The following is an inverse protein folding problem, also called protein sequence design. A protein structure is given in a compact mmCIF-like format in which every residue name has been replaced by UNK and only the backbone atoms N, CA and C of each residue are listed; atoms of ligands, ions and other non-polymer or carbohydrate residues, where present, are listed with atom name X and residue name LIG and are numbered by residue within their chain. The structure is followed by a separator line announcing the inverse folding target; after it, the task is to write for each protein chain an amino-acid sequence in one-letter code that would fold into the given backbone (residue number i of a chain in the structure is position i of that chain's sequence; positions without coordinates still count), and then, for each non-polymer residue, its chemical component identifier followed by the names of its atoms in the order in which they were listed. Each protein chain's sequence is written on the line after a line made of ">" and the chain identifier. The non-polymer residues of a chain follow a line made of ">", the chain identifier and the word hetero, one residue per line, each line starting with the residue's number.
data_IF_571251688028
#
_entry.id   IF_571251688028
#
_cell.length_a   1.000
_cell.length_b   1.000
_cell.length_c   1.000
_cell.angle_alpha   90.00
_cell.angle_beta   90.00
_cell.angle_gamma   90.00
#
_symmetry.space_group_name_H-M   'P 1'
#
loop_
_entity.id
_entity.type
_entity.pdbx_description
1 polymer ?
#
# COMPACT_ATOMS: atom_id res chain seq x y z
N UNK A 1 13.37 22.34 9.48
CA UNK A 1 12.81 22.57 7.77
C UNK A 1 10.56 21.92 7.57
N UNK A 2 9.82 22.66 7.77
CA UNK A 2 8.45 22.02 7.75
C UNK A 2 8.87 21.27 6.03
N UNK A 3 8.09 20.39 5.57
CA UNK A 3 7.94 20.28 4.27
C UNK A 3 6.27 20.63 4.06
N UNK A 4 5.93 21.49 2.93
CA UNK A 4 4.18 21.66 2.81
C UNK A 4 3.91 20.97 2.19
N UNK A 5 4.54 19.54 2.02
CA UNK A 5 3.42 18.39 1.26
C UNK A 5 2.62 17.71 2.53
N UNK A 6 2.93 18.08 3.27
CA UNK A 6 1.75 17.67 4.65
C UNK A 6 0.45 18.69 4.75
N UNK A 7 0.94 19.93 4.31
CA UNK A 7 0.23 21.32 4.91
C UNK A 7 -1.66 20.85 5.00
N UNK A 8 -2.30 19.94 3.99
CA UNK A 8 -3.23 19.91 4.45
C UNK A 8 -3.34 18.44 4.51
N UNK A 9 -2.48 17.54 5.80
CA UNK A 9 -2.01 16.40 6.03
C UNK A 9 -2.37 15.44 5.10
N UNK A 10 -2.88 14.47 5.46
CA UNK A 10 -2.65 13.08 4.55
C UNK A 10 -3.63 12.20 4.21
N UNK A 11 -3.59 11.60 3.44
CA UNK A 11 -5.31 10.32 3.50
C UNK A 11 -4.44 8.90 3.37
N UNK A 12 -4.57 8.26 4.18
CA UNK A 12 -3.78 6.76 4.23
C UNK A 12 -5.00 5.39 4.36
N UNK A 13 -4.70 4.34 3.82
CA UNK A 13 -5.38 3.15 4.08
C UNK A 13 -5.74 2.76 5.07
N UNK A 14 -6.87 2.80 5.55
CA UNK A 14 -7.33 2.89 6.89
C UNK A 14 -6.78 1.21 7.61
N UNK A 15 -6.98 0.29 6.89
CA UNK A 15 -6.62 -1.01 6.85
C UNK A 15 -5.59 -1.58 6.38
N UNK A 16 -4.05 -1.88 7.04
CA UNK A 16 -2.95 -2.16 6.25
C UNK A 16 -3.44 -3.93 6.30
N UNK A 17 -3.19 -3.83 4.62
CA UNK A 17 -2.63 -5.33 3.99
C UNK A 17 -1.88 -6.40 4.43
N UNK A 18 -2.15 -7.31 5.20
CA UNK A 18 -1.60 -8.73 6.25
C UNK A 18 -0.94 -9.52 5.00
N UNK A 19 0.17 -9.98 4.79
CA UNK A 19 0.88 -10.50 3.85
C UNK A 19 1.36 -11.89 4.15
N UNK A 20 1.46 -13.16 4.28
CA UNK A 20 2.26 -14.03 4.41
C UNK A 20 3.21 -14.72 3.01
N UNK A 21 4.15 -14.83 2.81
CA UNK A 21 4.69 -15.54 2.11
C UNK A 21 5.66 -16.25 2.03
N UNK A 22 5.01 -17.77 2.66
CA UNK A 22 5.98 -18.75 2.84
C UNK A 22 7.06 -19.20 1.74
N UNK A 23 7.98 -20.09 2.35
CA UNK A 23 8.63 -21.20 1.62
C UNK A 23 8.00 -21.83 0.46
N UNK A 24 7.68 -21.93 -0.81
CA UNK A 24 6.87 -22.27 -2.08
C UNK A 24 7.35 -22.67 -2.98
N UNK A 25 7.57 -23.12 -3.92
CA UNK A 25 7.37 -23.01 -5.28
C UNK A 25 6.83 -22.23 -5.97
N UNK A 26 5.62 -22.07 -5.47
CA UNK A 26 4.52 -21.39 -5.82
C UNK A 26 4.84 -19.57 -5.75
N UNK A 27 4.51 -18.32 -6.36
CA UNK A 27 4.66 -17.11 -6.17
C UNK A 27 3.00 -17.12 -5.52
N UNK A 28 3.13 -15.82 -4.98
CA UNK A 28 1.70 -15.24 -4.25
C UNK A 28 1.14 -14.32 -5.38
N UNK A 29 1.33 -13.86 -5.98
CA UNK A 29 1.03 -12.73 -6.93
C UNK A 29 1.55 -12.95 -8.14
N UNK A 30 1.09 -12.37 -9.26
CA UNK A 30 1.10 -11.96 -10.62
C UNK A 30 1.91 -10.46 -10.94
N UNK A 31 2.60 -9.88 -11.56
CA UNK A 31 3.46 -9.10 -11.72
C UNK A 31 1.71 -7.79 -12.44
N UNK A 32 1.69 -6.80 -11.28
CA UNK A 32 0.66 -5.92 -11.45
C UNK A 32 1.25 -4.57 -10.86
N UNK A 33 0.35 -3.53 -11.13
CA UNK A 33 0.41 -2.15 -10.58
C UNK A 33 -0.33 -1.96 -10.05
N UNK A 34 -0.93 -1.13 -8.80
CA UNK A 34 -2.26 -0.65 -8.06
C UNK A 34 -3.26 0.05 -9.06
N UNK A 35 -2.93 0.42 -10.44
CA UNK A 35 -3.77 1.32 -11.45
C UNK A 35 -4.68 0.17 -11.54
N UNK A 36 -3.97 -0.87 -11.88
CA UNK A 36 -4.68 -1.83 -12.95
C UNK A 36 -5.98 -2.46 -12.26
N UNK A 37 -6.07 -2.09 -10.90
CA UNK A 37 -7.45 -2.26 -9.91
C UNK A 37 -8.22 -0.89 -9.46
N UNK A 38 -8.01 0.31 -9.94
CA UNK A 38 -8.56 1.73 -9.87
C UNK A 38 -7.36 2.44 -8.95
N UNK A 39 -6.76 2.30 -8.47
CA UNK A 39 -5.89 3.29 -7.21
C UNK A 39 -5.65 4.54 -7.91
N UNK A 40 -5.66 5.24 -7.33
CA UNK A 40 -5.06 7.07 -7.33
C UNK A 40 -3.59 7.13 -7.74
N UNK A 41 -3.28 7.94 -9.26
CA UNK A 41 -1.89 7.49 -9.22
C UNK A 41 -0.81 8.33 -8.44
N UNK A 42 -1.79 8.92 -7.87
CA UNK A 42 -1.38 9.97 -6.28
C UNK A 42 -1.04 9.25 -5.05
N UNK A 43 -1.10 7.54 -5.24
CA UNK A 43 -0.94 6.61 -3.95
C UNK A 43 0.76 6.67 -3.92
N UNK A 44 1.17 6.32 -3.29
CA UNK A 44 2.53 5.46 -2.88
C UNK A 44 1.94 4.68 -1.72
N UNK A 45 2.93 3.83 -2.03
CA UNK A 45 3.22 2.55 -1.19
C UNK A 45 3.96 2.45 -0.01
N UNK A 46 3.69 1.81 1.16
CA UNK A 46 4.70 1.67 2.00
C UNK A 46 4.50 0.16 2.32
N UNK A 47 5.41 -0.43 2.05
CA UNK A 47 5.77 -2.03 1.92
C UNK A 47 6.78 -2.21 3.49
N UNK A 48 6.79 -3.10 4.63
CA UNK A 48 7.17 -2.84 5.73
C UNK A 48 6.93 -4.68 6.12
N UNK A 49 8.03 -5.27 5.45
CA UNK A 49 8.00 -6.51 6.46
C UNK A 49 9.10 -6.71 7.42
N UNK A 50 8.55 -7.88 8.12
CA UNK A 50 8.69 -8.24 9.58
C UNK A 50 9.85 -8.86 10.26
N UNK A 51 10.52 -9.18 8.34
CA UNK A 51 11.74 -10.09 9.23
C UNK A 51 12.34 -9.38 7.82
N UNK A 52 14.09 -9.71 7.75
CA UNK A 52 15.23 -9.35 6.96
C UNK A 52 14.39 -9.61 5.51
N UNK A 53 14.63 -9.15 4.88
CA UNK A 53 14.53 -9.57 3.24
C UNK A 53 15.14 -9.13 1.92
N UNK A 54 15.41 -10.29 1.07
CA UNK A 54 16.10 -10.36 0.08
C UNK A 54 15.92 -11.28 -1.13
N UNK A 55 16.13 -11.30 -2.12
CA UNK A 55 16.24 -12.24 -3.12
C UNK A 55 14.31 -12.67 -3.41
N UNK A 56 14.17 -13.91 -3.13
CA UNK A 56 13.14 -14.81 -2.91
C UNK A 56 12.13 -14.30 -2.15
N UNK A 57 12.63 -14.45 -0.68
CA UNK A 57 11.19 -14.14 0.30
C UNK A 57 10.97 -12.42 -0.27
N UNK A 58 11.60 -11.74 -0.76
CA UNK A 58 10.99 -10.27 -0.80
C UNK A 58 10.15 -9.97 -1.43
N UNK A 59 9.69 -8.38 -2.18
CA UNK A 59 8.27 -7.84 -3.19
C UNK A 59 9.68 -7.24 -4.27
N UNK A 60 9.07 -7.81 -5.28
CA UNK A 60 10.06 -7.59 -6.21
C UNK A 60 8.55 -6.39 -7.62
N UNK A 61 10.26 -5.75 -7.51
CA UNK A 61 9.46 -4.39 -8.35
C UNK A 61 10.43 -3.50 -9.21
N UNK A 62 10.10 -3.09 -10.61
CA UNK A 62 10.32 -2.40 -11.29
C UNK A 62 11.22 -0.77 -10.70
N UNK A 63 12.06 -0.44 -11.71
CA UNK A 63 12.92 0.37 -10.99
C UNK A 63 11.76 1.79 -11.65
N UNK A 64 11.33 2.14 -12.43
CA UNK A 64 10.51 2.96 -12.98
C UNK A 64 9.36 2.60 -13.68
N UNK A 65 8.46 2.70 -14.27
CA UNK A 65 7.21 2.13 -14.75
C UNK A 65 7.77 1.99 -15.86
N UNK A 66 7.26 0.69 -16.49
CA UNK A 66 7.11 0.18 -17.51
C UNK A 66 8.84 -0.53 -18.10
N UNK A 67 9.93 -0.45 -17.39
CA UNK A 67 11.33 -0.57 -17.37
C UNK A 67 11.39 -2.65 -17.85
N UNK A 68 10.70 -2.98 -16.63
CA UNK A 68 10.69 -4.45 -16.65
C UNK A 68 11.93 -4.88 -16.00
N UNK A 69 12.69 -4.54 -15.89
CA UNK A 69 14.61 -5.00 -15.12
C UNK A 69 13.79 -4.90 -13.75
N UNK A 70 12.87 -6.12 -13.08
CA UNK A 70 12.35 -6.17 -11.76
C UNK A 70 14.08 -6.72 -10.74
N UNK A 71 13.98 -6.10 -9.60
CA UNK A 71 14.84 -6.29 -8.61
C UNK A 71 14.09 -6.60 -7.45
N UNK A 72 14.72 -7.13 -6.24
CA UNK A 72 13.85 -7.30 -4.99
C UNK A 72 14.24 -6.01 -3.95
N UNK A 73 13.44 -5.50 -3.60
CA UNK A 73 13.69 -5.04 -2.29
C UNK A 73 14.88 -5.62 -1.34
N UNK A 74 15.79 -4.76 -0.84
CA UNK A 74 16.56 -5.60 0.06
C UNK A 74 16.54 -4.62 0.99
N UNK A 75 16.04 -5.40 2.44
CA UNK A 75 15.58 -4.33 3.80
C UNK A 75 16.30 -5.05 4.92
N UNK A 76 16.44 -4.44 6.04
CA UNK A 76 16.74 -5.05 7.19
C UNK A 76 15.92 -4.64 7.70
N UNK A 77 15.58 -5.88 8.86
CA UNK A 77 14.51 -5.75 10.12
C UNK A 77 14.46 -4.87 10.50
N UNK A 78 12.99 -3.85 10.71
CA UNK A 78 12.48 -2.60 10.78
C UNK A 78 12.34 -1.27 9.66
N UNK A 79 13.39 -1.80 8.93
CA UNK A 79 13.31 -0.94 7.33
C UNK A 79 11.72 -1.11 6.72
N UNK A 80 11.41 0.29 6.31
CA UNK A 80 10.18 0.38 5.22
C UNK A 80 10.66 0.09 3.69
N UNK A 81 9.82 0.35 3.09
CA UNK A 81 10.30 0.64 1.11
C UNK A 81 9.34 1.68 1.40
N UNK A 82 9.05 3.14 1.04
CA UNK A 82 8.30 3.86 0.26
C UNK A 82 8.54 3.49 -1.46
N UNK A 83 7.77 2.91 -2.28
CA UNK A 83 7.74 3.26 -3.42
C UNK A 83 6.12 3.32 -4.32
N UNK A 84 6.41 3.68 -5.56
CA UNK A 84 5.09 4.39 -6.23
C UNK A 84 4.55 2.90 -7.51
N UNK A 85 4.19 1.84 -5.97
CA UNK A 85 3.46 0.87 -6.42
C UNK A 85 2.35 1.04 -7.20
N UNK A 86 1.63 1.87 -7.71
CA UNK A 86 0.42 2.49 -8.54
C UNK A 86 0.88 2.37 -9.79
N UNK A 87 1.94 2.73 -10.31
CA UNK A 87 2.82 2.35 -11.73
C UNK A 87 4.05 1.92 -11.95
N UNK A 88 4.65 1.39 -10.91
CA UNK A 88 5.57 0.71 -10.85
C UNK A 88 5.12 -0.79 -10.91
N UNK A 89 5.12 -2.09 -11.59
CA UNK A 89 4.72 -3.26 -11.57
C UNK A 89 5.77 -4.28 -10.38
N UNK A 90 4.71 -4.84 -9.42
CA UNK A 90 5.30 -5.67 -8.78
C UNK A 90 4.85 -6.90 -8.21
N UNK A 91 5.50 -7.72 -7.56
CA UNK A 91 5.26 -9.21 -7.70
C UNK A 91 5.83 -9.71 -6.32
N UNK A 92 5.70 -11.44 -6.31
CA UNK A 92 6.59 -12.08 -5.54
C UNK A 92 7.15 -13.10 -6.43
N UNK A 93 8.06 -13.38 -6.33
CA UNK A 93 8.59 -14.67 -6.88
C UNK A 93 8.75 -16.23 -5.93
N UNK A 94 8.64 -17.29 -6.31
CA UNK A 94 8.95 -18.63 -6.11
C UNK A 94 9.82 -18.41 -4.82
N UNK A 95 9.38 -18.28 -3.31
CA UNK A 95 10.17 -18.34 -1.87
C UNK A 95 10.55 -19.47 -2.17
N UNK A 96 12.40 -19.71 -2.26
CA UNK A 96 13.30 -20.73 -2.00
C UNK A 96 14.33 -20.40 -0.59
N UNK A 97 14.04 -18.96 -0.29
CA UNK A 97 14.90 -18.94 0.69
C UNK A 97 14.96 -19.43 2.57
N UNK A 98 14.01 -20.60 2.31
CA UNK A 98 13.83 -20.98 3.96
C UNK A 98 13.03 -20.32 4.62
N UNK A 99 12.52 -18.42 4.64
CA UNK A 99 12.15 -17.86 5.23
C UNK A 99 10.52 -17.47 5.03
N UNK A 100 9.93 -18.11 5.72
CA UNK A 100 8.43 -17.13 5.77
C UNK A 100 8.33 -15.64 5.95
N UNK A 101 8.15 -15.31 5.15
CA UNK A 101 7.98 -13.29 5.17
C UNK A 101 6.76 -13.23 5.37
N UNK A 102 6.66 -12.22 6.67
CA UNK A 102 5.20 -11.63 6.98
C UNK A 102 5.66 -9.92 6.72
N UNK A 103 4.25 -9.59 5.89
CA UNK A 103 4.69 -8.31 6.02
C UNK A 103 3.51 -7.08 6.63
N UNK A 104 3.33 -6.31 5.96
CA UNK A 104 2.40 -5.31 6.06
C UNK A 104 2.35 -4.47 5.24
N UNK A 105 1.64 -4.26 4.23
CA UNK A 105 1.80 -2.86 3.24
C UNK A 105 0.26 -1.94 3.20
N UNK A 106 0.48 -1.05 2.95
CA UNK A 106 -0.41 0.21 3.45
C UNK A 106 -0.24 1.17 1.64
N UNK A 107 -1.30 2.25 1.72
CA UNK A 107 -1.04 2.64 0.65
C UNK A 107 -1.50 4.50 1.66
N UNK A 108 -0.86 5.63 0.72
CA UNK A 108 -1.23 6.91 1.04
C UNK A 108 -0.83 8.08 0.27
N UNK A 109 -1.55 9.32 0.45
CA UNK A 109 -1.19 10.24 -0.47
C UNK A 109 -1.75 11.70 0.43
N UNK A 110 -1.43 12.70 -0.50
CA UNK A 110 -1.05 13.74 0.07
C UNK A 110 -2.54 14.44 0.34
N UNK A 111 -3.25 15.01 1.16
CA UNK A 111 -5.02 15.14 1.72
C UNK A 111 -5.56 15.99 -0.01
N UNK A 112 -4.72 16.82 -0.22
CA UNK A 112 -4.75 17.80 -1.61
C UNK A 112 -5.26 16.68 -2.73
N UNK A 113 -4.76 15.97 -3.15
CA UNK A 113 -4.44 14.79 -4.19
C UNK A 113 -5.56 13.82 -4.27
N UNK A 114 -6.31 13.49 -3.23
CA UNK A 114 -7.71 12.98 -2.83
C UNK A 114 -8.63 13.49 -3.78
N UNK A 115 -9.13 12.77 -4.66
CA UNK A 115 -10.52 12.96 -5.25
C UNK A 115 -11.66 12.24 -4.93
N UNK A 116 -12.62 12.20 -4.49
CA UNK A 116 -13.85 11.43 -4.19
C UNK A 116 -14.52 11.31 -5.49
N UNK A 117 -14.09 11.68 -6.62
CA UNK A 117 -15.01 12.05 -7.58
C UNK A 117 -14.16 11.02 -8.64
N UNK A 118 -12.94 10.40 -8.78
CA UNK A 118 -12.15 9.83 -9.55
C UNK A 118 -13.02 8.72 -9.97
N UNK A 119 -13.01 8.53 -11.30
CA UNK A 119 -13.64 7.16 -11.93
C UNK A 119 -12.68 6.29 -12.00
N UNK A 120 -13.51 4.88 -11.61
CA UNK A 120 -12.94 3.41 -11.88
C UNK A 120 -12.09 3.35 -12.63
N UNK A 121 -11.44 2.13 -13.65
CA UNK A 121 -11.01 1.80 -14.36
C UNK A 121 -12.48 0.91 -15.42
N UNK A 122 -13.38 1.05 -14.56
CA UNK A 122 -14.64 0.23 -15.47
C UNK A 122 -16.07 1.51 -15.56
N UNK A 123 -15.46 2.70 -15.83
CA UNK A 123 -16.15 3.91 -16.22
C UNK A 123 -17.33 4.14 -14.83
N UNK A 124 -16.86 3.65 -13.57
CA UNK A 124 -18.09 3.50 -12.64
C UNK A 124 -17.08 4.92 -11.55
N UNK A 125 -18.14 4.89 -10.22
CA UNK A 125 -17.33 6.12 -9.24
C UNK A 125 -16.29 4.75 -8.62
N UNK A 126 -15.26 5.77 -7.61
CA UNK A 126 -14.07 4.88 -7.03
C UNK A 126 -14.70 4.50 -5.73
N UNK A 127 -13.65 2.91 -5.46
CA UNK A 127 -14.34 2.46 -4.38
C UNK A 127 -13.30 3.18 -3.16
N UNK A 128 -12.42 4.10 -3.18
CA UNK A 128 -11.48 4.85 -2.52
C UNK A 128 -11.92 5.65 -1.84
N UNK A 129 -13.09 5.39 -1.40
CA UNK A 129 -13.60 6.49 -0.44
C UNK A 129 -12.92 6.99 1.03
N UNK A 130 -12.91 8.52 1.48
CA UNK A 130 -12.82 8.40 2.93
C UNK A 130 -14.23 7.20 3.80
N UNK A 131 -13.62 7.41 4.80
CA UNK A 131 -14.60 6.80 5.92
C UNK A 131 -14.74 5.01 5.53
N UNK A 132 -14.10 4.95 4.35
CA UNK A 132 -14.40 3.68 3.52
C UNK A 132 -13.66 2.68 3.88
N UNK A 133 -12.32 3.02 2.92
CA UNK A 133 -11.19 2.36 2.35
C UNK A 133 -10.21 3.30 2.66
N UNK A 134 -10.29 4.53 3.36
CA UNK A 134 -9.32 5.44 3.67
C UNK A 134 -10.00 6.21 4.77
N UNK A 135 -8.82 6.32 5.88
CA UNK A 135 -9.04 7.21 6.54
C UNK A 135 -7.88 8.36 6.42
N UNK A 136 -8.27 9.61 7.27
CA UNK A 136 -7.18 10.73 7.25
C UNK A 136 -6.45 11.43 8.67
N UNK A 137 -5.75 12.24 8.45
CA UNK A 137 -5.43 12.90 9.48
C UNK A 137 -5.13 14.22 8.53
N UNK A 138 -5.63 15.61 9.55
CA UNK A 138 -5.51 16.43 9.53
C UNK A 138 -3.86 17.15 9.83
N UNK A 139 -3.68 18.65 9.25
CA UNK A 139 -2.11 19.35 9.08
C UNK A 139 -1.70 19.29 10.85
N UNK A 140 -2.18 19.11 12.12
CA UNK A 140 -2.07 18.91 13.28
C UNK A 140 -1.83 17.49 13.46
N UNK A 141 -2.05 16.45 12.30
CA UNK A 141 -1.48 15.03 12.44
C UNK A 141 -2.49 14.30 13.20
N UNK A 142 -3.63 15.45 14.06
CA UNK A 142 -5.00 14.20 14.65
C UNK A 142 -5.83 13.40 13.46
N UNK A 143 -6.46 12.54 13.60
CA UNK A 143 -7.31 11.45 13.37
C UNK A 143 -8.25 12.60 12.74
N UNK A 144 -9.32 12.78 11.65
CA UNK A 144 -9.76 13.47 10.91
C UNK A 144 -11.13 12.65 11.79
N UNK A 145 -11.95 12.91 12.84
CA UNK A 145 -13.07 11.98 13.59
C UNK A 145 -14.30 12.31 12.99
N UNK A 146 -14.62 13.50 11.96
CA UNK A 146 -15.90 13.52 11.54
C UNK A 146 -16.26 13.00 10.38
N UNK A 147 -14.83 11.91 9.92
CA UNK A 147 -15.51 11.05 8.65
C UNK A 147 -16.38 10.43 9.01
N UNK A 148 -17.48 10.39 8.02
CA UNK A 148 -18.76 9.49 7.87
C UNK A 148 -18.00 7.74 7.61
N UNK A 149 -18.30 7.00 8.59
CA UNK A 149 -18.03 5.50 8.52
C UNK A 149 -19.43 4.38 8.00
N UNK A 150 -19.64 4.47 7.08
CA UNK A 150 -20.61 3.09 6.33
C UNK A 150 -20.54 1.65 7.45
N UNK A 151 -21.99 1.67 7.76
CA UNK A 151 -21.28 0.40 8.72
C UNK A 151 -21.26 -1.02 8.18
N UNK A 152 -19.90 -1.93 8.62
CA UNK A 152 -19.97 -2.80 8.08
C UNK A 152 -18.31 -2.77 7.58
N UNK A 153 -18.18 -2.04 7.37
CA UNK A 153 -16.36 -1.58 7.59
C UNK A 153 -15.22 -1.64 8.21
N UNK A 154 -14.45 -2.86 8.59
CA UNK A 154 -13.23 -2.61 9.48
C UNK A 154 -13.43 -2.12 10.95
N UNK A 155 -13.91 -3.46 11.53
CA UNK A 155 -13.72 -4.06 12.81
C UNK A 155 -13.45 -5.25 13.36
N UNK A 156 -11.71 -6.14 13.19
CA UNK A 156 -11.92 -7.32 13.03
C UNK A 156 -11.82 -7.49 14.61
N UNK A 157 -11.26 -6.77 15.25
CA UNK A 157 -11.49 -7.07 16.46
C UNK A 157 -11.33 -5.52 17.38
N UNK A 158 -12.81 -5.79 18.58
CA UNK A 158 -12.50 -4.52 19.87
C UNK A 158 -12.95 -5.39 20.81
N UNK A 159 -11.76 -5.73 21.22
CA UNK A 159 -12.08 -6.13 22.84
C UNK A 159 -12.64 -5.55 23.72
N UNK A 160 -13.96 -5.58 23.91
CA UNK A 160 -14.91 -5.12 25.04
C UNK A 160 -13.84 -5.26 26.73
#
# INVERSE_FOLDING_TARGET
>A
HGSTLCEDGLVFQREPSFRCHAPSPNPTGRPHCDADYGHSEFELNVWLPLVECGGSNSLWCEPAPGIGDYAPFAVNYGEAVLFWGNRCRHYTVANDSGITRVSFDFRFLFRRLYDPHMENIYGGPTAFLLGGYFDAIGADGELDADLARPKGHGVLYRRG
#
